data_IF_978345541092
#
_entry.id   IF_978345541092
#
_cell.length_a   1.000
_cell.length_b   1.000
_cell.length_c   1.000
_cell.angle_alpha   90.00
_cell.angle_beta   90.00
_cell.angle_gamma   90.00
#
_symmetry.space_group_name_H-M   'P 1'
#
loop_
_entity.id
_entity.type
_entity.pdbx_description
1 polymer ?
#
# COMPACT_ATOMS: atom_id res chain seq x y z
N UNK A 1 3.49 31.37 -0.50
CA UNK A 1 3.96 29.84 -1.44
C UNK A 1 3.96 30.24 -2.50
N UNK A 2 5.08 30.10 -3.47
CA UNK A 2 5.29 29.97 -4.96
C UNK A 2 5.01 28.65 -5.56
N UNK A 3 4.42 28.61 -6.48
CA UNK A 3 3.98 27.15 -7.49
C UNK A 3 4.24 27.41 -8.79
N UNK A 4 4.74 26.45 -9.67
CA UNK A 4 5.19 26.69 -10.89
C UNK A 4 3.87 26.73 -11.90
N UNK A 5 4.21 27.80 -12.80
CA UNK A 5 3.41 28.11 -13.90
C UNK A 5 2.14 26.96 -14.54
N UNK A 6 2.09 25.77 -14.84
CA UNK A 6 2.35 24.51 -14.77
C UNK A 6 1.56 23.82 -14.39
N UNK A 7 0.83 23.86 -12.72
CA UNK A 7 0.47 23.43 -11.84
C UNK A 7 -0.63 24.47 -11.07
N UNK A 8 -1.72 24.09 -10.93
CA UNK A 8 -2.96 23.90 -10.35
C UNK A 8 -3.05 23.49 -8.79
N UNK A 9 -3.26 24.91 -7.79
CA UNK A 9 -3.03 24.53 -6.82
C UNK A 9 -5.43 24.13 -6.29
N UNK A 10 -5.57 23.01 -6.58
CA UNK A 10 -6.68 21.87 -6.02
C UNK A 10 -7.25 21.94 -4.42
N UNK A 11 -7.98 22.35 -3.95
CA UNK A 11 -8.33 21.48 -2.32
C UNK A 11 -9.46 20.42 -2.66
N UNK A 12 -8.84 19.12 -2.42
CA UNK A 12 -8.94 18.17 -2.42
C UNK A 12 -9.42 17.97 -0.78
N UNK A 13 -11.05 17.50 -0.51
CA UNK A 13 -11.35 16.94 1.18
C UNK A 13 -11.55 15.70 0.45
N UNK A 14 -10.11 15.26 1.20
CA UNK A 14 -10.54 13.35 1.26
C UNK A 14 -10.55 13.06 2.98
N UNK A 15 -11.18 13.22 3.29
CA UNK A 15 -11.95 12.31 5.25
C UNK A 15 -12.90 11.37 4.45
N UNK A 16 -11.91 10.12 5.04
CA UNK A 16 -12.85 8.67 4.80
C UNK A 16 -14.12 9.69 5.80
N UNK A 17 -15.41 8.99 5.03
CA UNK A 17 -16.53 9.38 5.53
C UNK A 17 -16.84 9.03 7.35
N UNK A 18 -16.47 9.63 8.60
CA UNK A 18 -17.00 9.76 9.75
C UNK A 18 -17.20 11.06 9.55
N UNK A 19 -18.34 11.54 9.28
CA UNK A 19 -18.80 12.56 9.20
C UNK A 19 -19.50 13.65 8.45
N UNK A 20 -20.23 14.29 8.25
CA UNK A 20 -20.43 15.39 7.60
C UNK A 20 -19.32 16.59 7.37
N UNK A 21 -18.79 17.26 6.05
CA UNK A 21 -17.36 18.23 6.66
C UNK A 21 -17.54 19.22 7.32
N UNK A 22 -18.94 19.44 8.02
CA UNK A 22 -19.35 20.66 8.86
C UNK A 22 -18.90 20.49 10.43
N UNK A 23 -18.97 18.85 10.29
CA UNK A 23 -18.50 18.13 11.82
C UNK A 23 -17.53 18.00 12.16
N UNK A 24 -16.16 18.43 11.51
CA UNK A 24 -14.35 17.85 11.24
C UNK A 24 -14.06 19.08 12.38
N UNK A 25 -13.42 19.05 13.68
CA UNK A 25 -12.84 20.30 14.08
C UNK A 25 -11.17 20.42 13.60
N UNK A 26 -11.12 19.90 12.52
CA UNK A 26 -9.32 19.90 12.04
C UNK A 26 -9.50 20.75 11.12
N UNK A 27 -8.30 21.82 11.46
CA UNK A 27 -7.48 22.69 10.53
C UNK A 27 -7.12 22.26 9.30
N UNK A 28 -7.53 22.19 8.10
CA UNK A 28 -6.79 21.71 6.82
C UNK A 28 -5.88 23.19 6.62
N UNK A 29 -4.69 22.85 6.12
CA UNK A 29 -4.27 23.08 4.91
C UNK A 29 -3.71 22.35 3.84
N UNK A 30 -4.94 22.54 2.90
CA UNK A 30 -4.88 21.68 1.58
C UNK A 30 -3.68 22.04 0.34
N UNK A 31 -3.10 21.18 -0.08
CA UNK A 31 -2.01 21.28 -0.84
C UNK A 31 -1.76 20.72 -1.89
N UNK A 32 -3.18 20.34 -2.70
CA UNK A 32 -3.09 19.73 -3.86
C UNK A 32 -2.50 20.27 -5.01
N UNK A 33 -1.39 19.64 -5.52
CA UNK A 33 -1.06 19.96 -6.71
C UNK A 33 -1.56 19.25 -8.00
N UNK A 34 -2.39 19.44 -8.98
CA UNK A 34 -2.65 19.27 -10.28
C UNK A 34 -1.85 19.58 -11.31
N UNK A 35 -1.32 18.93 -11.95
CA UNK A 35 -0.35 19.91 -12.99
C UNK A 35 -1.35 19.77 -14.04
N UNK A 36 -1.52 20.85 -14.68
CA UNK A 36 -2.73 21.38 -16.27
C UNK A 36 -2.47 19.96 -17.27
N UNK A 37 -3.16 19.46 -17.05
CA UNK A 37 -3.74 18.59 -18.15
C UNK A 37 -3.03 18.95 -19.97
N UNK A 38 -1.74 17.77 -19.97
CA UNK A 38 -1.69 18.30 -21.24
C UNK A 38 -1.91 17.15 -22.10
N UNK A 39 -2.67 16.16 -22.08
CA UNK A 39 -3.59 15.30 -23.03
C UNK A 39 -4.78 14.89 -22.07
N UNK A 40 -6.25 15.64 -22.61
CA UNK A 40 -7.54 15.66 -21.73
C UNK A 40 -7.15 13.84 -21.35
N UNK A 41 -7.09 12.84 -22.77
CA UNK A 41 -7.58 11.39 -22.36
C UNK A 41 -6.47 10.55 -21.84
N UNK A 42 -5.66 11.52 -21.42
CA UNK A 42 -4.51 10.84 -20.05
C UNK A 42 -4.04 11.51 -18.70
N UNK A 43 -4.78 11.81 -17.95
CA UNK A 43 -4.76 12.71 -16.67
C UNK A 43 -3.79 12.00 -15.93
N UNK A 44 -3.07 12.00 -15.86
CA UNK A 44 -1.74 12.53 -14.54
C UNK A 44 -2.25 12.61 -13.55
N UNK A 45 -2.42 11.88 -12.35
CA UNK A 45 -3.15 12.07 -10.85
C UNK A 45 -1.44 12.17 -10.06
N UNK A 46 -1.49 13.04 -9.48
CA UNK A 46 -0.52 12.88 -8.22
C UNK A 46 -0.84 13.75 -6.82
N UNK A 47 -1.24 12.90 -5.86
CA UNK A 47 -1.77 12.83 -4.89
C UNK A 47 -0.64 13.20 -3.17
N UNK A 48 -0.13 13.39 -2.73
CA UNK A 48 -1.23 14.78 -1.53
C UNK A 48 -0.04 14.65 -0.71
N UNK A 49 0.01 15.99 -0.25
CA UNK A 49 0.93 16.26 1.17
C UNK A 49 -0.18 16.49 2.00
N UNK A 50 -0.65 15.95 2.81
CA UNK A 50 -1.87 16.37 4.13
C UNK A 50 -0.68 16.61 5.53
N UNK A 51 -1.15 17.69 6.23
CA UNK A 51 -0.68 17.88 7.44
C UNK A 51 -2.48 17.82 8.53
N UNK A 52 -3.05 16.86 8.62
CA UNK A 52 -4.20 16.29 9.13
C UNK A 52 -3.24 16.91 10.75
N UNK A 53 -4.28 18.05 11.15
CA UNK A 53 -3.94 18.60 12.83
C UNK A 53 -5.06 19.40 13.04
N UNK A 54 -4.69 19.31 14.47
CA UNK A 54 -5.31 20.73 15.36
C UNK A 54 -3.85 21.50 16.15
N UNK A 55 -3.39 22.89 15.34
CA UNK A 55 -2.23 23.56 15.80
C UNK A 55 -1.53 23.76 14.64
N UNK A 56 -0.50 24.61 14.77
CA UNK A 56 0.68 25.68 14.12
C UNK A 56 1.28 24.64 13.25
N UNK A 57 0.87 24.71 11.90
CA UNK A 57 1.63 23.66 10.49
C UNK A 57 2.69 23.36 11.02
N UNK A 58 3.44 22.17 11.18
CA UNK A 58 5.26 22.15 11.47
C UNK A 58 5.56 21.69 10.21
N UNK A 59 5.16 21.96 8.71
CA UNK A 59 6.06 22.34 7.76
C UNK A 59 6.35 23.61 7.63
N UNK A 60 7.55 24.18 7.36
CA UNK A 60 8.08 25.19 7.08
C UNK A 60 8.57 25.72 5.40
N UNK A 61 8.81 24.54 4.58
CA UNK A 61 9.16 24.69 3.09
C UNK A 61 8.27 23.38 2.86
N UNK A 62 7.96 23.68 1.64
CA UNK A 62 7.73 22.62 0.56
C UNK A 62 8.29 23.50 -0.74
N UNK A 63 8.78 22.59 -1.54
CA UNK A 63 9.28 22.90 -2.85
C UNK A 63 9.15 21.34 -3.76
N UNK A 64 8.78 21.86 -4.82
CA UNK A 64 8.72 21.04 -6.31
C UNK A 64 9.64 20.65 -6.89
N UNK A 65 10.01 19.73 -7.09
CA UNK A 65 11.44 18.89 -8.07
C UNK A 65 10.72 18.61 -9.27
N UNK A 66 11.28 19.43 -10.04
CA UNK A 66 10.86 19.09 -11.74
C UNK A 66 11.57 17.86 -12.23
N UNK A 67 10.91 17.04 -13.05
CA UNK A 67 11.72 16.37 -13.88
C UNK A 67 11.59 17.20 -15.57
N UNK A 68 13.44 17.31 -15.03
CA UNK A 68 13.84 18.06 -16.46
C UNK A 68 14.49 17.05 -18.30
N UNK A 69 14.09 15.60 -17.98
CA UNK A 69 14.64 14.67 -18.70
C UNK A 69 14.16 13.27 -18.33
N UNK A 70 13.60 12.41 -18.89
CA UNK A 70 12.75 10.80 -18.90
C UNK A 70 11.23 11.31 -18.76
N UNK A 71 10.65 10.46 -17.58
CA UNK A 71 9.28 9.91 -17.54
C UNK A 71 8.94 11.50 -17.44
N UNK A 72 7.80 11.77 -18.29
CA UNK A 72 6.37 13.07 -18.66
C UNK A 72 5.82 13.40 -17.21
N UNK A 73 5.47 12.11 -16.79
CA UNK A 73 4.41 12.23 -15.79
C UNK A 73 5.29 11.95 -14.00
N UNK A 74 6.79 12.12 -14.30
CA UNK A 74 7.73 11.93 -13.15
C UNK A 74 7.82 13.40 -12.66
N UNK A 75 7.79 13.09 -11.34
CA UNK A 75 7.37 14.43 -10.30
C UNK A 75 7.98 14.55 -8.87
N UNK A 76 8.92 15.30 -8.25
CA UNK A 76 9.31 14.98 -6.89
C UNK A 76 8.95 16.04 -5.95
N UNK A 77 8.98 16.32 -4.92
CA UNK A 77 8.53 17.33 -3.48
C UNK A 77 9.62 17.29 -2.51
N UNK A 78 10.06 18.41 -2.13
CA UNK A 78 11.07 18.42 -0.75
C UNK A 78 10.02 18.78 0.41
N UNK A 79 10.29 18.34 1.24
CA UNK A 79 9.47 19.34 2.58
C UNK A 79 10.91 19.45 3.84
N UNK A 80 10.48 20.59 4.32
CA UNK A 80 10.89 20.92 5.92
C UNK A 80 10.28 21.00 6.69
N UNK A 81 10.43 20.54 7.91
CA UNK A 81 9.47 20.28 8.84
C UNK A 81 10.19 22.04 9.98
N UNK A 82 9.62 21.97 10.89
CA UNK A 82 10.22 22.82 12.27
C UNK A 82 10.90 22.08 13.22
N UNK A 83 10.57 20.84 13.17
CA UNK A 83 11.85 20.18 13.58
C UNK A 83 12.88 20.18 13.13
N UNK A 84 13.16 20.32 11.92
CA UNK A 84 14.69 20.36 11.45
C UNK A 84 14.27 19.02 10.15
N UNK A 85 13.85 18.35 10.62
CA UNK A 85 13.95 17.42 9.51
C UNK A 85 13.65 17.71 8.07
N UNK A 86 14.00 17.09 6.89
CA UNK A 86 14.45 17.04 5.43
C UNK A 86 13.75 15.77 4.64
N UNK A 87 12.94 15.87 4.07
CA UNK A 87 11.99 14.97 3.12
C UNK A 87 12.07 15.07 1.90
N UNK A 88 12.89 14.52 0.68
CA UNK A 88 12.45 14.12 -0.23
C UNK A 88 11.31 13.22 -1.41
N UNK A 89 10.58 13.10 -1.23
CA UNK A 89 9.89 12.22 -2.79
C UNK A 89 10.27 12.32 -3.99
N UNK A 90 10.72 11.15 -4.65
CA UNK A 90 11.02 11.05 -6.26
C UNK A 90 9.81 10.05 -6.61
N UNK A 91 9.24 10.78 -7.87
CA UNK A 91 8.17 9.70 -8.53
C UNK A 91 8.16 9.50 -9.91
N UNK A 92 8.38 8.45 -10.43
CA UNK A 92 8.67 8.13 -11.84
C UNK A 92 7.92 6.67 -12.48
N UNK A 93 6.43 6.77 -12.02
CA UNK A 93 5.91 5.48 -12.19
C UNK A 93 5.83 4.58 -13.74
N UNK A 94 5.72 5.82 -15.23
CA UNK A 94 5.61 5.20 -16.24
C UNK A 94 6.57 4.41 -16.82
N UNK A 95 8.15 5.07 -15.96
CA UNK A 95 9.19 4.56 -16.88
C UNK A 95 9.64 3.44 -16.40
N UNK A 96 9.69 2.24 -17.83
CA UNK A 96 10.46 0.81 -17.39
C UNK A 96 11.87 1.36 -16.75
N UNK A 97 12.33 0.10 -15.82
CA UNK A 97 13.62 0.80 -14.57
C UNK A 97 14.30 0.53 -15.30
N UNK A 98 14.64 0.26 -16.54
CA UNK A 98 15.99 0.82 -17.29
C UNK A 98 15.98 2.60 -17.76
N UNK A 99 15.38 3.20 -17.65
CA UNK A 99 15.41 4.57 -18.19
C UNK A 99 15.71 5.51 -17.20
N UNK A 100 16.63 6.83 -17.09
CA UNK A 100 16.96 7.37 -16.50
C UNK A 100 15.77 8.40 -16.44
N UNK A 101 15.49 8.96 -15.05
CA UNK A 101 14.15 10.01 -14.48
C UNK A 101 15.60 11.28 -14.57
N UNK A 102 15.69 12.18 -14.36
CA UNK A 102 16.51 13.77 -14.56
C UNK A 102 15.78 14.44 -13.28
N UNK A 103 15.70 14.57 -12.59
CA UNK A 103 15.52 15.65 -11.61
C UNK A 103 16.33 17.11 -11.87
N UNK A 104 15.22 17.95 -11.37
CA UNK A 104 15.95 19.66 -11.50
C UNK A 104 16.98 19.76 -10.28
N UNK A 105 16.92 19.35 -9.33
CA UNK A 105 18.35 19.26 -8.14
C UNK A 105 19.32 18.35 -8.50
N UNK A 106 19.12 17.42 -9.55
CA UNK A 106 20.44 16.59 -10.23
C UNK A 106 20.15 14.94 -9.82
N UNK A 107 19.69 15.03 -8.88
CA UNK A 107 18.65 13.61 -8.64
C UNK A 107 18.57 12.40 -10.20
N UNK A 108 19.09 11.65 -10.00
CA UNK A 108 18.69 10.28 -11.27
C UNK A 108 18.10 9.11 -10.50
N UNK A 109 17.47 8.76 -11.28
CA UNK A 109 16.54 7.91 -11.06
C UNK A 109 15.72 6.78 -11.72
N UNK A 110 16.65 5.33 -11.60
CA UNK A 110 15.96 4.33 -12.79
C UNK A 110 14.77 3.52 -11.81
N UNK A 111 13.15 3.74 -12.05
CA UNK A 111 12.43 3.34 -11.26
C UNK A 111 11.45 4.05 -11.15
N UNK A 112 10.50 3.94 -10.12
CA UNK A 112 9.08 4.29 -9.59
C UNK A 112 8.93 4.98 -8.74
N UNK A 113 9.85 4.61 -7.24
CA UNK A 113 9.41 5.43 -6.40
C UNK A 113 11.17 5.70 -5.36
N UNK A 114 11.22 7.18 -5.09
CA UNK A 114 12.39 7.27 -3.92
C UNK A 114 12.03 7.76 -2.85
N UNK A 115 12.14 7.93 -1.87
CA UNK A 115 12.12 8.84 -0.51
C UNK A 115 13.90 9.06 0.09
N UNK A 116 14.14 10.41 0.55
CA UNK A 116 15.17 10.87 1.24
C UNK A 116 14.48 11.59 2.49
N UNK A 117 15.17 10.70 3.39
CA UNK A 117 14.41 11.43 4.51
C UNK A 117 15.92 11.84 5.63
N UNK A 118 16.68 13.14 5.69
CA UNK A 118 17.70 13.62 6.32
C UNK A 118 19.07 12.83 5.91
N UNK A 119 19.40 12.66 4.59
CA UNK A 119 20.24 11.60 3.86
C UNK A 119 20.13 9.93 3.85
N UNK A 120 19.13 9.39 4.24
CA UNK A 120 18.83 8.45 4.34
C UNK A 120 17.63 7.99 3.07
N UNK A 121 18.44 7.03 2.32
CA UNK A 121 17.47 7.36 1.40
C UNK A 121 16.57 5.47 1.55
N UNK A 122 15.29 5.85 0.86
CA UNK A 122 14.62 4.28 0.39
C UNK A 122 14.03 4.44 -1.09
N UNK A 123 14.07 3.19 -1.38
CA UNK A 123 13.48 3.13 -2.95
C UNK A 123 12.45 1.78 -2.83
N UNK A 124 11.91 2.16 -3.92
CA UNK A 124 10.83 0.74 -4.37
C UNK A 124 10.83 0.84 -6.16
N UNK A 125 11.30 -0.42 -6.12
CA UNK A 125 11.17 -0.52 -7.96
C UNK A 125 12.19 0.36 -8.55
N UNK A 126 12.81 0.51 -7.95
CA UNK A 126 14.24 0.92 -8.18
C UNK A 126 15.81 0.79 -8.47
N UNK A 127 16.06 0.36 -9.59
CA UNK A 127 17.30 -0.14 -9.54
C UNK A 127 18.53 0.57 -9.60
N UNK A 128 18.85 1.79 -9.98
CA UNK A 128 19.65 3.03 -9.59
C UNK A 128 18.79 4.16 -9.39
N UNK A 129 19.49 4.94 -8.22
CA UNK A 129 19.25 5.68 -7.48
C UNK A 129 20.51 6.73 -7.68
N UNK A 130 20.70 8.03 -8.15
CA UNK A 130 21.69 8.87 -7.71
C UNK A 130 21.61 10.16 -7.07
N UNK A 131 22.08 10.06 -5.91
CA UNK A 131 21.37 11.15 -4.94
C UNK A 131 23.07 11.98 -4.59
N UNK A 132 23.13 12.92 -4.90
CA UNK A 132 24.65 13.94 -4.59
C UNK A 132 25.40 13.16 -5.60
N UNK A 133 27.00 12.76 -4.70
CA UNK A 133 27.82 12.56 -5.06
C UNK A 133 28.01 10.61 -5.06
N UNK A 134 26.55 10.12 -4.45
CA UNK A 134 26.38 8.63 -4.08
C UNK A 134 25.40 8.02 -5.13
N UNK A 135 25.33 6.93 -5.56
CA UNK A 135 24.83 5.65 -6.45
C UNK A 135 24.60 4.93 -5.84
N UNK A 136 23.24 4.46 -5.49
CA UNK A 136 22.21 3.59 -4.52
C UNK A 136 21.89 2.37 -5.95
N UNK A 137 22.28 1.52 -5.66
CA UNK A 137 21.88 0.18 -6.65
C UNK A 137 20.96 -0.84 -5.91
N UNK A 138 20.05 -1.38 -6.38
CA UNK A 138 19.52 -2.30 -5.67
C UNK A 138 19.52 -3.75 -6.43
N UNK A 139 19.56 -5.19 -5.99
CA UNK A 139 19.77 -6.07 -6.45
C UNK A 139 18.37 -6.36 -7.09
N UNK A 140 16.99 -5.52 -6.94
CA UNK A 140 15.75 -6.08 -7.46
C UNK A 140 15.25 -6.71 -6.31
N UNK A 141 13.93 -6.99 -6.60
CA UNK A 141 13.09 -7.38 -5.65
C UNK A 141 13.32 -9.31 -5.74
N UNK A 142 13.47 -9.47 -4.14
CA UNK A 142 13.88 -11.41 -4.46
C UNK A 142 11.74 -11.60 -3.91
N UNK A 143 11.78 -12.68 -4.15
CA UNK A 143 10.48 -13.55 -3.96
C UNK A 143 10.57 -15.03 -3.27
N UNK A 144 9.64 -15.11 -2.27
CA UNK A 144 9.86 -16.35 -1.89
C UNK A 144 8.12 -16.53 -1.84
N UNK A 145 7.73 -17.78 -1.10
CA UNK A 145 6.61 -18.33 -0.89
C UNK A 145 5.86 -18.43 0.79
N UNK A 146 4.61 -18.28 0.90
CA UNK A 146 4.28 -18.69 2.27
C UNK A 146 3.99 -20.40 2.17
N UNK A 147 4.74 -20.93 3.06
CA UNK A 147 4.84 -22.29 3.24
C UNK A 147 3.98 -22.71 4.66
N UNK A 148 4.41 -21.81 5.69
CA UNK A 148 3.14 -22.28 6.27
C UNK A 148 2.54 -20.57 7.48
N UNK A 149 1.39 -20.84 8.01
CA UNK A 149 1.06 -19.45 8.32
C UNK A 149 0.16 -19.79 9.83
N UNK A 150 0.60 -19.15 11.03
CA UNK A 150 -0.42 -19.02 12.24
C UNK A 150 -0.60 -17.59 12.61
N UNK A 151 -1.91 -17.30 12.14
CA UNK A 151 -3.07 -16.58 12.36
C UNK A 151 -3.13 -15.64 13.94
N UNK A 152 -2.50 -16.41 14.89
CA UNK A 152 -2.47 -16.28 16.39
C UNK A 152 -1.65 -15.70 16.70
N UNK A 153 -0.49 -16.09 16.28
CA UNK A 153 0.81 -15.39 16.59
C UNK A 153 1.56 -14.60 15.44
N UNK A 154 0.38 -14.11 14.25
CA UNK A 154 0.67 -13.43 12.85
C UNK A 154 1.87 -13.75 12.76
N UNK A 155 2.41 -14.90 12.13
CA UNK A 155 3.86 -15.77 11.84
C UNK A 155 3.50 -16.24 10.40
N UNK A 156 4.48 -15.83 9.65
CA UNK A 156 4.10 -16.76 8.34
C UNK A 156 5.29 -17.43 8.06
N UNK A 157 5.95 -18.77 7.95
CA UNK A 157 7.27 -19.29 7.33
C UNK A 157 7.18 -18.81 5.37
N UNK A 158 7.88 -18.86 5.17
CA UNK A 158 8.80 -18.59 4.16
C UNK A 158 9.61 -18.98 3.60
N UNK A 159 9.97 -19.55 2.06
CA UNK A 159 10.69 -19.78 1.52
C UNK A 159 11.59 -18.65 1.05
N UNK A 160 13.39 -19.01 0.66
CA UNK A 160 14.22 -18.01 -0.52
C UNK A 160 13.94 -16.74 -0.04
N UNK A 161 13.38 -16.39 1.07
CA UNK A 161 14.07 -14.34 0.86
C UNK A 161 15.41 -14.43 2.54
N UNK A 162 16.49 -14.25 1.45
CA UNK A 162 17.35 -14.13 1.41
C UNK A 162 17.58 -12.34 2.48
N UNK A 163 18.23 -12.15 3.77
CA UNK A 163 18.86 -11.12 4.01
C UNK A 163 17.31 -9.83 4.78
N UNK A 164 17.03 -10.70 5.36
CA UNK A 164 15.49 -9.81 5.47
C UNK A 164 15.63 -9.54 7.52
N UNK A 165 15.40 -8.40 7.90
CA UNK A 165 15.79 -8.26 9.03
C UNK A 165 14.28 -7.39 9.52
N UNK A 166 14.34 -7.63 10.94
CA UNK A 166 13.08 -6.69 11.51
C UNK A 166 13.25 -5.24 10.95
N UNK A 167 11.99 -4.54 10.95
CA UNK A 167 11.39 -3.32 10.10
C UNK A 167 11.33 -3.20 8.70
N UNK A 168 12.04 -4.42 8.04
CA UNK A 168 11.69 -4.59 6.45
C UNK A 168 10.69 -4.95 6.59
N UNK A 169 10.30 -4.39 5.09
CA UNK A 169 8.73 -4.70 4.56
C UNK A 169 8.30 -5.50 3.91
N UNK A 170 7.63 -6.33 3.83
CA UNK A 170 7.32 -7.07 1.98
C UNK A 170 6.21 -6.84 1.42
N UNK A 171 6.08 -7.39 0.76
CA UNK A 171 4.67 -7.45 -0.15
C UNK A 171 3.98 -8.71 0.03
N UNK A 172 2.50 -9.10 0.05
CA UNK A 172 2.14 -10.43 -0.05
C UNK A 172 1.29 -10.19 -1.15
N UNK A 173 1.00 -11.20 -1.93
CA UNK A 173 0.11 -11.63 -2.84
C UNK A 173 -0.33 -10.87 -3.86
N UNK A 174 1.60 -10.00 -4.53
CA UNK A 174 1.73 -9.04 -5.36
C UNK A 174 0.57 -8.46 -6.79
N UNK A 175 0.01 -10.15 -7.24
CA UNK A 175 -1.11 -10.25 -8.49
C UNK A 175 -2.32 -9.64 -7.76
N UNK A 176 -2.40 -9.76 -6.79
CA UNK A 176 -3.81 -9.64 -6.34
C UNK A 176 -3.92 -8.12 -5.36
N UNK A 177 -3.88 -8.11 -3.81
CA UNK A 177 -4.42 -6.81 -3.09
C UNK A 177 -2.81 -6.02 -2.89
N UNK A 178 -1.67 -6.75 -2.73
CA UNK A 178 -0.02 -6.73 -2.90
C UNK A 178 0.03 -5.77 -1.77
N UNK A 179 -1.18 -5.98 -0.55
CA UNK A 179 -0.22 -5.27 0.76
C UNK A 179 0.79 -5.42 1.38
N UNK A 180 1.49 -4.29 2.15
CA UNK A 180 2.67 -4.50 2.66
C UNK A 180 2.43 -4.76 3.89
N UNK A 181 3.62 -5.45 4.55
CA UNK A 181 4.17 -5.88 6.08
C UNK A 181 4.86 -5.62 6.41
N UNK A 182 4.67 -5.03 7.56
CA UNK A 182 6.37 -4.81 8.78
C UNK A 182 6.73 -6.36 9.26
N UNK A 183 7.85 -6.44 9.03
CA UNK A 183 8.67 -7.37 9.74
C UNK A 183 8.96 -7.36 11.33
N UNK A 184 8.16 -7.70 12.50
CA UNK A 184 8.76 -7.03 13.77
C UNK A 184 9.64 -8.17 14.00
N UNK A 185 9.58 -9.33 13.91
CA UNK A 185 10.70 -10.64 14.21
C UNK A 185 11.11 -11.62 12.95
N UNK A 186 12.51 -11.94 12.79
CA UNK A 186 12.85 -12.66 12.06
C UNK A 186 13.51 -14.31 13.21
N UNK A 187 12.95 -15.28 12.39
CA UNK A 187 13.34 -16.90 13.10
C UNK A 187 13.90 -17.25 11.85
N UNK A 188 14.81 -18.38 11.99
CA UNK A 188 15.99 -19.09 11.24
C UNK A 188 15.28 -20.38 11.16
N UNK A 189 14.57 -21.06 10.17
CA UNK A 189 14.03 -22.48 10.45
C UNK A 189 14.79 -23.47 9.95
N UNK A 190 16.15 -22.85 9.30
CA UNK A 190 16.90 -24.03 8.39
C UNK A 190 16.65 -24.23 6.97
N UNK A 191 17.34 -24.36 6.36
CA UNK A 191 17.18 -24.74 4.31
C UNK A 191 16.46 -23.50 3.68
N UNK A 192 17.20 -22.30 4.69
CA UNK A 192 16.83 -21.09 3.74
C UNK A 192 14.97 -20.63 4.57
N UNK A 193 14.77 -21.26 5.02
CA UNK A 193 13.24 -21.11 5.09
C UNK A 193 13.67 -19.97 6.61
N UNK A 194 12.43 -19.25 7.09
CA UNK A 194 12.15 -18.39 7.83
C UNK A 194 11.21 -18.09 8.23
N UNK A 195 10.86 -17.84 9.44
CA UNK A 195 9.76 -17.50 10.27
C UNK A 195 9.81 -15.98 10.50
N UNK A 196 8.37 -15.18 9.86
CA UNK A 196 8.41 -13.79 10.00
C UNK A 196 6.99 -13.42 11.03
N UNK A 197 6.99 -12.82 12.12
CA UNK A 197 6.53 -12.33 12.70
C UNK A 197 6.00 -10.79 12.15
N UNK A 198 4.37 -11.06 11.39
CA UNK A 198 3.84 -9.26 10.90
C UNK A 198 3.49 -8.35 12.08
N UNK A 199 3.20 -7.15 11.49
CA UNK A 199 2.63 -6.11 12.77
C UNK A 199 1.17 -6.45 12.73
N UNK A 200 0.62 -7.11 11.64
CA UNK A 200 -0.75 -7.35 11.45
C UNK A 200 -0.87 -9.19 10.77
N UNK A 201 -1.98 -9.86 11.31
CA UNK A 201 -2.68 -10.61 10.60
C UNK A 201 -3.10 -10.35 9.86
N UNK A 202 -2.80 -11.54 9.23
CA UNK A 202 -3.96 -11.81 7.48
C UNK A 202 -5.49 -11.55 8.15
N UNK A 203 -6.34 -12.39 9.45
CA UNK A 203 -7.36 -11.87 9.56
C UNK A 203 -7.85 -10.96 9.58
N UNK A 204 -8.98 -10.20 8.70
CA UNK A 204 -9.32 -9.10 8.27
C UNK A 204 -11.19 -9.02 9.34
N UNK A 205 -11.32 -9.99 9.33
CA UNK A 205 -13.00 -10.61 10.10
C UNK A 205 -13.63 -11.81 10.02
N UNK A 206 -14.98 -12.22 10.70
CA UNK A 206 -15.45 -12.95 10.93
C UNK A 206 -16.57 -13.03 10.53
N UNK A 207 -17.79 -14.28 10.28
CA UNK A 207 -19.14 -13.55 10.07
C UNK A 207 -19.49 -15.31 9.08
N UNK A 208 -20.94 -15.33 10.66
CA UNK A 208 -21.54 -16.25 9.20
C UNK A 208 -22.43 -15.81 8.47
N UNK A 209 -22.44 -16.61 7.38
CA UNK A 209 -23.32 -16.57 6.32
C UNK A 209 -24.68 -16.51 6.67
N UNK A 210 -25.61 -15.59 6.13
CA UNK A 210 -26.82 -15.03 5.86
C UNK A 210 -27.35 -16.16 4.95
N UNK A 211 -27.10 -15.71 3.67
CA UNK A 211 -27.53 -16.31 2.63
C UNK A 211 -26.32 -16.69 1.23
N UNK A 212 -26.98 -17.12 0.50
CA UNK A 212 -25.76 -17.31 -0.86
C UNK A 212 -26.87 -17.08 -1.99
N UNK A 213 -26.67 -16.77 -2.96
CA UNK A 213 -27.32 -16.27 -4.25
C UNK A 213 -26.30 -16.43 -5.31
N UNK A 214 -26.12 -17.73 -6.46
CA UNK A 214 -25.17 -17.18 -7.32
C UNK A 214 -23.77 -17.26 -6.50
N UNK A 215 -23.22 -16.05 -6.91
CA UNK A 215 -21.56 -16.12 -6.63
C UNK A 215 -21.86 -14.73 -5.25
N UNK A 216 -22.39 -14.87 -5.36
CA UNK A 216 -22.78 -13.62 -3.54
C UNK A 216 -23.26 -14.26 -2.57
N UNK A 217 -22.29 -13.75 -1.35
CA UNK A 217 -22.95 -14.87 -0.02
C UNK A 217 -22.58 -13.01 0.95
N UNK A 218 -24.26 -13.15 1.16
CA UNK A 218 -24.83 -11.98 2.49
C UNK A 218 -23.74 -12.93 4.10
N UNK A 219 -23.01 -11.88 4.76
CA UNK A 219 -22.80 -11.97 6.12
C UNK A 219 -23.26 -11.28 6.80
N UNK A 220 -23.35 -11.86 7.87
CA UNK A 220 -24.66 -11.47 9.08
C UNK A 220 -24.17 -9.75 10.04
N UNK A 221 -22.38 -10.06 9.64
CA UNK A 221 -22.11 -8.52 10.42
C UNK A 221 -21.21 -8.27 9.54
N UNK A 222 -20.94 -7.14 9.81
CA UNK A 222 -19.96 -6.10 9.33
C UNK A 222 -18.75 -5.68 9.80
N UNK A 223 -18.11 -6.38 8.47
CA UNK A 223 -16.50 -6.62 8.29
C UNK A 223 -15.99 -5.47 7.91
N UNK A 224 -15.29 -4.68 8.95
CA UNK A 224 -14.65 -3.64 9.00
C UNK A 224 -12.96 -3.63 8.45
N UNK A 225 -13.21 -2.44 7.71
CA UNK A 225 -11.44 -3.07 7.21
C UNK A 225 -10.89 -1.65 7.82
N UNK A 226 -9.95 -1.68 8.61
CA UNK A 226 -9.01 -0.10 8.42
C UNK A 226 -8.55 0.02 7.53
N UNK A 227 -7.85 -0.19 6.60
CA UNK A 227 -7.28 0.43 5.49
C UNK A 227 -7.81 0.41 3.85
N UNK A 228 -8.57 0.02 3.66
CA UNK A 228 -9.66 -0.16 2.41
C UNK A 228 -10.90 -0.91 2.24
N UNK A 229 -10.88 -1.12 0.77
CA UNK A 229 -11.91 -2.31 0.44
C UNK A 229 -11.41 -3.57 0.60
N UNK A 230 -12.51 -4.92 0.40
CA UNK A 230 -11.91 -6.23 1.00
C UNK A 230 -11.92 -6.93 -0.57
N UNK A 231 -11.98 -6.58 -1.61
CA UNK A 231 -11.85 -6.70 -3.19
C UNK A 231 -10.30 -7.09 -3.39
N UNK A 232 -9.81 -8.14 -4.03
CA UNK A 232 -8.83 -8.89 -4.06
C UNK A 232 -8.18 -9.80 -2.66
N UNK A 233 -8.92 -9.22 -1.85
CA UNK A 233 -8.53 -10.30 -0.43
C UNK A 233 -9.74 -11.74 -0.57
N UNK A 234 -9.52 -12.34 0.35
CA UNK A 234 -9.60 -13.98 0.58
C UNK A 234 -11.07 -13.93 1.22
N UNK A 235 -12.38 -14.80 0.71
CA UNK A 235 -13.18 -15.35 1.60
C UNK A 235 -12.73 -17.37 1.85
N UNK A 236 -12.71 -17.16 3.22
CA UNK A 236 -11.93 -18.42 3.45
C UNK A 236 -13.23 -19.46 4.41
N UNK A 237 -13.15 -20.81 4.26
CA UNK A 237 -13.89 -21.44 4.95
C UNK A 237 -13.29 -21.63 6.28
N UNK A 238 -13.75 -21.64 7.62
CA UNK A 238 -12.51 -21.57 8.70
C UNK A 238 -12.37 -23.16 8.91
N UNK A 239 -13.25 -23.67 8.70
CA UNK A 239 -13.24 -25.52 8.84
C UNK A 239 -12.35 -26.51 8.00
N UNK A 240 -11.69 -26.17 6.96
CA UNK A 240 -11.06 -26.45 6.21
C UNK A 240 -9.59 -25.37 5.52
N UNK A 241 -9.80 -23.91 5.62
CA UNK A 241 -8.86 -23.17 4.55
C UNK A 241 -8.99 -22.93 3.51
N UNK A 242 -10.58 -23.64 2.89
CA UNK A 242 -10.17 -23.49 1.39
C UNK A 242 -11.25 -22.19 1.14
N UNK A 243 -11.05 -21.49 -0.04
CA UNK A 243 -10.44 -20.20 -0.33
C UNK A 243 -11.05 -19.93 -1.83
N UNK A 244 -12.31 -18.70 -1.75
CA UNK A 244 -11.91 -18.05 -3.18
C UNK A 244 -11.58 -16.81 -3.01
N UNK A 245 -11.41 -16.01 -4.48
CA UNK A 245 -10.90 -14.42 -4.34
C UNK A 245 -12.32 -13.63 -4.31
N UNK A 246 -12.15 -12.62 -3.66
CA UNK A 246 -13.30 -11.43 -3.41
C UNK A 246 -12.65 -10.39 -4.52
N UNK A 247 -14.28 -10.63 -5.52
CA UNK A 247 -14.28 -10.23 -6.73
C UNK A 247 -14.66 -8.19 -6.36
N UNK A 248 -15.68 -8.53 -5.54
CA UNK A 248 -16.41 -7.11 -5.13
C UNK A 248 -17.05 -7.48 -3.44
N UNK A 249 -16.98 -6.21 -2.38
CA UNK A 249 -17.73 -6.38 -1.20
C UNK A 249 -18.15 -4.77 -1.18
N UNK A 250 -19.21 -4.64 0.39
CA UNK A 250 -19.46 -3.50 0.04
C UNK A 250 -20.31 -4.01 1.75
N UNK A 251 -20.73 -2.60 2.48
CA UNK A 251 -21.63 -2.77 3.66
C UNK A 251 -23.20 -2.53 3.42
N UNK A 252 -23.64 -3.00 4.26
CA UNK A 252 -25.18 -2.26 4.31
C UNK A 252 -25.44 -1.69 4.96
N UNK A 253 -25.87 -0.16 4.59
CA UNK A 253 -26.42 0.55 6.08
C UNK A 253 -28.09 1.24 5.49
N UNK A 254 -28.89 1.28 6.54
CA UNK A 254 -28.78 0.98 8.22
C UNK A 254 -29.29 0.13 8.65
N UNK A 255 -29.56 -0.50 9.80
CA UNK A 255 -30.25 -1.30 10.47
C UNK A 255 -29.52 -2.63 11.24
N UNK A 256 -28.88 -3.50 10.29
CA UNK A 256 -28.11 -4.81 10.86
C UNK A 256 -27.01 -5.14 10.80
N UNK A 257 -25.89 -4.27 10.26
CA UNK A 257 -24.54 -4.35 9.47
C UNK A 257 -24.45 -5.51 9.42
N UNK A 258 -24.44 -5.66 7.91
CA UNK A 258 -24.42 -6.60 7.58
C UNK A 258 -22.89 -6.76 6.20
N UNK A 259 -21.96 -7.78 6.05
CA UNK A 259 -21.44 -7.30 4.71
C UNK A 259 -21.38 -8.36 3.09
N UNK A 260 -21.84 -7.69 2.21
CA UNK A 260 -22.32 -8.74 0.91
C UNK A 260 -21.29 -8.57 0.33
N UNK A 261 -20.54 -9.96 -0.33
CA UNK A 261 -19.53 -10.45 -0.87
C UNK A 261 -19.25 -11.41 -1.96
N UNK A 262 -19.19 -10.69 -3.05
CA UNK A 262 -19.22 -11.71 -4.41
C UNK A 262 -17.74 -12.44 -4.76
N UNK A 263 -17.57 -13.27 -4.71
CA UNK A 263 -16.04 -14.13 -5.03
C UNK A 263 -16.29 -14.65 -6.88
N UNK A 264 -15.12 -14.53 -7.36
CA UNK A 264 -14.24 -15.20 -8.59
C UNK A 264 -15.22 -16.34 -8.62
N UNK A 265 -15.17 -17.48 -7.76
CA UNK A 265 -15.59 -18.95 -7.95
C UNK A 265 -16.00 -19.68 -7.16
N UNK A 266 -17.39 -19.44 -6.95
CA UNK A 266 -17.84 -19.89 -5.83
C UNK A 266 -18.23 -21.56 -5.45
N UNK A 267 -17.32 -22.59 -6.86
CA UNK A 267 -17.67 -23.73 -6.96
C UNK A 267 -16.19 -24.41 -5.66
N UNK A 268 -15.08 -23.36 -6.09
CA UNK A 268 -14.35 -23.79 -5.03
C UNK A 268 -14.15 -24.06 -3.80
N UNK A 269 -15.17 -23.08 -3.24
CA UNK A 269 -15.73 -23.07 -1.66
C UNK A 269 -17.19 -24.88 -1.48
N UNK A 270 -17.15 -25.02 -2.03
CA UNK A 270 -18.48 -26.05 -2.11
C UNK A 270 -19.51 -26.13 -1.61
N UNK A 271 -20.14 -26.86 -0.86
CA UNK A 271 -21.76 -26.27 -0.47
C UNK A 271 -21.50 -25.20 0.77
N UNK A 272 -21.45 -24.40 0.65
CA UNK A 272 -21.87 -22.99 1.46
C UNK A 272 -23.92 -23.26 1.73
N UNK A 273 -23.22 -23.22 3.51
CA UNK A 273 -24.91 -22.73 3.99
C UNK A 273 -25.40 -21.53 5.17
N UNK A 274 -26.22 -21.21 4.84
CA UNK A 274 -26.65 -20.32 6.14
C UNK A 274 -26.20 -20.82 7.67
N UNK A 275 -25.64 -20.07 8.37
CA UNK A 275 -24.91 -20.00 9.79
C UNK A 275 -23.26 -20.58 9.77
N UNK A 276 -22.80 -20.88 8.62
CA UNK A 276 -21.62 -21.51 8.64
C UNK A 276 -20.51 -20.48 8.76
N UNK A 277 -19.85 -20.59 9.40
CA UNK A 277 -18.10 -19.86 9.90
C UNK A 277 -17.82 -19.35 8.58
N UNK A 278 -17.32 -18.58 8.21
CA UNK A 278 -16.25 -17.65 7.07
C UNK A 278 -15.57 -16.87 7.64
N UNK A 279 -14.14 -16.73 7.20
CA UNK A 279 -13.58 -15.55 7.50
C UNK A 279 -12.42 -15.05 6.15
N UNK A 280 -12.62 -13.47 6.10
CA UNK A 280 -11.68 -12.94 5.06
C UNK A 280 -10.79 -12.91 5.90
N UNK A 281 -9.88 -13.21 4.76
CA UNK A 281 -8.58 -13.09 4.96
C UNK A 281 -7.42 -12.32 3.99
N UNK A 282 -6.59 -11.27 4.22
CA UNK A 282 -5.72 -10.83 2.94
C UNK A 282 -4.60 -11.60 2.44
N UNK A 283 -4.15 -12.76 3.00
CA UNK A 283 -3.40 -13.62 2.67
C UNK A 283 -3.58 -15.19 2.87
N UNK A 284 -3.03 -16.02 2.36
CA UNK A 284 -3.00 -17.54 2.53
C UNK A 284 -1.70 -18.05 2.18
N UNK A 285 -1.25 -19.57 2.51
CA UNK A 285 -0.59 -20.59 2.17
C UNK A 285 -0.74 -20.80 1.02
N UNK A 286 0.62 -20.60 0.23
CA UNK A 286 1.00 -19.97 -1.03
C UNK A 286 1.27 -18.82 -1.96
N UNK A 287 1.01 -18.04 -1.20
CA UNK A 287 0.76 -17.09 -2.00
C UNK A 287 2.08 -16.15 -1.87
N UNK A 288 2.56 -15.39 -2.70
CA UNK A 288 4.04 -14.90 -3.12
C UNK A 288 4.67 -13.90 -2.19
N UNK A 289 5.71 -13.84 -1.63
CA UNK A 289 5.96 -12.50 -0.81
C UNK A 289 7.03 -11.82 -1.59
N UNK A 290 6.86 -10.86 -1.75
CA UNK A 290 8.05 -10.05 -2.59
C UNK A 290 8.73 -8.91 -1.42
N UNK A 291 9.89 -9.65 -1.24
CA UNK A 291 11.05 -8.27 -0.62
C UNK A 291 11.49 -7.40 -1.66
N UNK A 292 11.89 -5.85 -1.44
CA UNK A 292 12.90 -4.78 -2.02
C UNK A 292 13.45 -4.45 -0.65
N UNK A 293 14.96 -5.17 -1.15
CA UNK A 293 15.90 -4.33 0.21
C UNK A 293 16.08 -2.95 -0.19
N UNK A 294 15.86 -2.16 1.15
CA UNK A 294 15.91 -1.02 1.14
C UNK A 294 17.54 -0.49 0.87
N UNK A 295 18.34 0.03 -0.37
CA UNK A 295 19.33 0.75 -0.62
C UNK A 295 19.73 2.08 0.14
N UNK A 296 20.82 1.30 1.34
CA UNK A 296 21.31 2.95 2.05
C UNK A 296 20.95 2.95 3.30
N UNK A 297 20.83 2.33 4.35
CA UNK A 297 20.46 2.04 6.10
C UNK A 297 21.59 2.50 6.44
#
# INVERSE_FOLDING_TARGET
>A
MSVSDETDVLTARATALMGTPEQSDYNFRTLLWRRKVQEPDKPTHVDLVMEPRIGEANLTKVRSVKVIQGAASGAGVTLKTRGGKHITLYWSPEEPGDQDTVFDDGTVMQGPLAVVVDHKVATTGVKTFRYRDHVYSSAGPVEGRIIGLNRDQKTIDVDRLPNIKPGDRIRINPGGRAHTYEIEAVEGLGEGRLRLTLDVTSLIGRSPIESVEGQRIELTMHIMTRTGNLEQTRLQIEANGVWASIEKAYNTMPGRGSTSIQVDDISKLGDLKPGRWVQVVDYVIGDRVVFEPTVGA
#
